data_IF_949032046183
#
_entry.id   IF_949032046183
#
_cell.length_a   1.000
_cell.length_b   1.000
_cell.length_c   1.000
_cell.angle_alpha   90.00
_cell.angle_beta   90.00
_cell.angle_gamma   90.00
#
_symmetry.space_group_name_H-M   'P 1'
#
loop_
_entity.id
_entity.type
_entity.pdbx_description
1 polymer ?
#
# COMPACT_ATOMS: atom_id res chain seq x y z
N UNK A 1 -48.81 9.53 -50.09
CA UNK A 1 -47.25 9.81 -50.05
C UNK A 1 -47.00 10.43 -49.01
N UNK A 2 -46.89 10.18 -48.01
CA UNK A 2 -46.23 11.09 -46.90
C UNK A 2 -45.43 10.23 -46.00
N UNK A 3 -44.48 9.37 -45.79
CA UNK A 3 -44.20 9.13 -44.51
C UNK A 3 -42.81 8.44 -44.51
N UNK A 4 -41.59 8.75 -46.41
CA UNK A 4 -40.43 8.23 -46.03
C UNK A 4 -39.56 9.45 -45.27
N UNK A 5 -39.66 10.20 -45.07
CA UNK A 5 -38.93 11.02 -44.39
C UNK A 5 -38.61 10.86 -42.81
N UNK A 6 -39.64 10.75 -42.16
CA UNK A 6 -39.79 10.65 -41.03
C UNK A 6 -39.23 9.31 -40.68
N UNK A 7 -38.85 8.58 -40.57
CA UNK A 7 -38.05 7.24 -40.15
C UNK A 7 -36.97 7.32 -40.58
N UNK A 8 -36.36 8.07 -41.54
CA UNK A 8 -34.76 8.50 -41.10
C UNK A 8 -34.46 8.85 -40.31
N UNK A 9 -35.35 10.16 -39.63
CA UNK A 9 -34.75 11.23 -38.81
C UNK A 9 -34.35 10.35 -37.44
N UNK A 10 -35.37 9.51 -37.41
CA UNK A 10 -35.63 8.92 -35.93
C UNK A 10 -34.98 7.60 -35.57
N UNK A 11 -34.06 7.10 -37.08
CA UNK A 11 -32.98 6.49 -36.48
C UNK A 11 -31.34 7.15 -36.64
N UNK A 12 -31.45 8.97 -36.86
CA UNK A 12 -30.15 9.38 -36.76
C UNK A 12 -29.90 9.79 -35.21
N UNK A 13 -30.92 9.91 -34.54
CA UNK A 13 -30.72 10.40 -32.97
C UNK A 13 -31.02 9.41 -31.85
N UNK A 14 -31.16 8.03 -32.63
CA UNK A 14 -30.64 6.70 -31.26
C UNK A 14 -29.18 6.45 -31.90
N UNK A 15 -28.41 6.58 -32.26
CA UNK A 15 -26.90 5.88 -32.37
C UNK A 15 -25.87 7.53 -31.72
N UNK A 16 -26.35 8.18 -31.33
CA UNK A 16 -25.39 9.15 -30.57
C UNK A 16 -25.79 9.35 -28.94
N UNK A 17 -26.58 8.28 -28.33
CA UNK A 17 -26.18 8.28 -26.76
C UNK A 17 -26.07 7.26 -25.93
N UNK A 18 -24.83 6.31 -26.99
CA UNK A 18 -24.55 5.30 -26.74
C UNK A 18 -22.41 5.13 -26.26
N UNK A 19 -22.00 6.57 -26.71
CA UNK A 19 -20.85 6.56 -27.06
C UNK A 19 -20.11 7.63 -25.37
N UNK A 20 -20.92 7.94 -24.96
CA UNK A 20 -20.57 8.23 -23.03
C UNK A 20 -20.22 7.81 -22.17
N UNK A 21 -20.22 6.33 -22.10
CA UNK A 21 -20.07 5.60 -20.87
C UNK A 21 -18.82 5.20 -21.21
N UNK A 22 -18.14 5.85 -21.10
CA UNK A 22 -16.58 5.61 -21.37
C UNK A 22 -15.90 5.64 -20.03
N UNK A 23 -15.35 5.23 -18.98
CA UNK A 23 -14.69 4.21 -18.39
C UNK A 23 -13.80 6.15 -17.64
N UNK A 24 -14.86 5.84 -16.40
CA UNK A 24 -13.68 6.01 -15.03
C UNK A 24 -13.10 4.73 -14.50
N UNK A 25 -12.92 4.30 -14.90
CA UNK A 25 -11.77 3.26 -14.54
C UNK A 25 -10.41 3.65 -14.02
N UNK A 26 -10.55 4.46 -12.45
CA UNK A 26 -9.66 4.60 -11.81
C UNK A 26 -8.79 3.79 -11.67
N UNK A 27 -7.79 3.48 -11.95
CA UNK A 27 -6.46 2.62 -11.32
C UNK A 27 -6.74 2.55 -10.00
N UNK A 28 -7.68 1.86 -8.97
CA UNK A 28 -7.41 1.60 -7.94
C UNK A 28 -5.56 1.17 -7.56
N UNK A 29 -4.99 1.86 -6.90
CA UNK A 29 -4.07 1.38 -6.34
C UNK A 29 -3.89 0.29 -5.32
N UNK A 30 -3.43 -0.62 -5.15
CA UNK A 30 -3.75 -0.83 -3.82
C UNK A 30 -2.51 -0.20 -2.52
N UNK A 31 -3.77 0.02 -1.58
CA UNK A 31 -3.23 1.01 -0.54
C UNK A 31 -1.96 -0.18 0.03
N UNK A 32 -0.58 0.28 0.24
CA UNK A 32 0.54 -0.32 0.52
C UNK A 32 1.39 0.31 1.79
N UNK A 33 1.21 -0.22 3.29
CA UNK A 33 1.78 0.43 4.00
C UNK A 33 2.71 -0.29 4.95
N UNK A 34 3.80 -0.10 5.24
CA UNK A 34 5.04 -0.55 6.79
C UNK A 34 4.27 -0.36 7.69
N UNK A 35 4.14 -1.29 8.59
CA UNK A 35 3.52 -0.99 10.10
C UNK A 35 4.57 -1.73 11.06
N UNK A 36 4.65 -0.54 11.63
CA UNK A 36 5.48 -0.91 12.58
C UNK A 36 4.84 -1.02 14.06
N UNK A 37 4.86 -2.50 14.89
CA UNK A 37 4.61 -2.49 15.79
C UNK A 37 5.82 -2.69 16.97
N UNK A 38 5.04 -1.61 17.82
CA UNK A 38 6.31 -1.14 18.93
C UNK A 38 5.67 -1.23 20.11
N UNK A 39 6.37 -0.84 21.24
CA UNK A 39 6.45 -0.49 22.60
C UNK A 39 6.89 0.17 23.30
N UNK A 40 6.54 0.79 24.44
CA UNK A 40 7.20 1.22 25.62
C UNK A 40 7.96 0.81 25.73
N UNK A 41 9.31 1.55 26.10
CA UNK A 41 10.65 0.72 26.40
C UNK A 41 11.40 -0.79 25.98
N UNK A 42 11.04 -0.61 24.66
CA UNK A 42 11.27 -1.22 23.57
C UNK A 42 12.89 -0.88 23.06
N UNK A 43 14.00 -1.41 23.56
CA UNK A 43 15.28 -1.00 23.21
C UNK A 43 15.57 -0.81 21.59
N UNK A 44 14.98 -2.23 20.95
CA UNK A 44 15.71 -2.26 19.46
C UNK A 44 14.48 -1.17 18.55
N UNK A 45 13.40 -0.98 19.02
CA UNK A 45 12.81 0.13 19.03
C UNK A 45 13.32 1.50 18.63
N UNK A 46 13.74 1.74 19.91
CA UNK A 46 14.60 3.10 19.84
C UNK A 46 15.99 3.13 19.06
N UNK A 47 16.07 1.97 18.60
CA UNK A 47 17.79 1.80 17.76
C UNK A 47 17.34 1.87 16.53
N UNK A 48 16.04 1.82 15.93
CA UNK A 48 15.42 1.37 14.92
C UNK A 48 15.08 3.14 14.41
N UNK A 49 14.25 3.52 15.16
CA UNK A 49 14.14 5.20 15.65
C UNK A 49 15.23 6.11 15.44
N UNK A 50 16.20 5.58 15.85
CA UNK A 50 17.44 6.54 15.59
C UNK A 50 17.95 6.29 14.45
N UNK A 51 17.64 5.19 13.77
CA UNK A 51 18.70 4.91 12.90
C UNK A 51 18.03 5.11 11.28
N UNK A 52 16.51 4.68 11.43
CA UNK A 52 15.97 4.24 10.23
C UNK A 52 14.89 5.53 9.86
N UNK A 53 14.07 5.81 11.39
CA UNK A 53 13.00 6.27 11.14
C UNK A 53 13.38 7.96 10.21
N UNK A 54 14.46 8.64 10.64
CA UNK A 54 14.60 10.33 10.06
C UNK A 54 14.64 9.98 8.85
N UNK A 55 15.19 8.33 8.08
CA UNK A 55 15.33 8.62 6.35
C UNK A 55 14.40 8.12 6.00
N UNK A 56 13.61 7.16 6.72
CA UNK A 56 12.40 6.36 5.93
C UNK A 56 11.10 6.69 4.81
N UNK A 57 10.95 7.69 5.20
CA UNK A 57 10.43 8.39 4.53
C UNK A 57 10.45 9.39 3.32
N UNK A 58 12.04 9.62 3.16
CA UNK A 58 12.54 10.08 2.17
C UNK A 58 13.40 8.95 0.82
N UNK A 59 13.14 7.67 1.53
CA UNK A 59 13.95 6.47 0.80
C UNK A 59 12.66 6.28 -0.10
N UNK A 60 13.32 5.93 -1.04
CA UNK A 60 12.07 4.65 -2.29
C UNK A 60 11.46 3.89 -1.62
N UNK A 61 11.94 3.02 -0.92
CA UNK A 61 11.20 2.14 -0.13
C UNK A 61 9.65 2.93 0.88
N UNK A 62 10.30 3.25 1.50
CA UNK A 62 9.35 4.40 2.78
C UNK A 62 8.28 5.14 2.16
N UNK A 63 8.56 5.56 0.24
CA UNK A 63 7.43 5.85 -0.46
C UNK A 63 6.40 5.08 -0.73
N UNK A 64 7.46 3.80 -1.31
CA UNK A 64 6.49 2.57 -1.58
C UNK A 64 5.32 1.78 -0.47
N UNK A 65 5.94 1.80 0.44
CA UNK A 65 5.13 1.22 1.97
C UNK A 65 5.26 2.55 2.86
N UNK A 66 4.29 3.55 3.11
CA UNK A 66 4.58 4.45 3.94
C UNK A 66 4.32 4.09 5.53
N UNK A 67 4.97 4.70 6.29
CA UNK A 67 5.12 3.87 7.58
C UNK A 67 4.03 4.43 8.53
N UNK A 68 3.35 3.23 9.47
CA UNK A 68 1.81 3.63 10.21
C UNK A 68 2.96 2.74 11.68
N UNK A 69 2.30 3.41 12.65
CA UNK A 69 2.63 3.03 13.89
C UNK A 69 1.83 2.19 15.06
N UNK A 70 1.49 1.01 15.76
CA UNK A 70 0.74 0.66 16.16
C UNK A 70 1.28 0.16 17.56
N UNK A 71 0.47 0.42 18.89
CA UNK A 71 1.55 0.13 20.11
C UNK A 71 0.98 -1.79 20.24
N UNK A 72 1.87 -2.63 20.58
CA UNK A 72 1.33 -4.12 20.31
C UNK A 72 0.72 -4.21 21.61
N UNK A 73 0.60 -3.33 22.74
CA UNK A 73 -0.81 -3.69 23.90
C UNK A 73 -1.83 -3.03 23.43
N UNK A 74 -2.31 -2.10 22.27
CA UNK A 74 -3.14 -1.51 22.34
C UNK A 74 -4.33 -2.12 21.39
N UNK A 75 -5.72 -1.82 21.19
CA UNK A 75 -6.79 -2.02 20.34
C UNK A 75 -6.12 -2.88 18.90
N UNK A 76 -5.96 -3.75 18.35
CA UNK A 76 -5.72 -3.49 16.61
C UNK A 76 -6.86 -2.66 16.07
N UNK A 77 -6.40 -1.61 14.99
CA UNK A 77 -6.70 -1.12 14.16
C UNK A 77 -7.93 -2.24 13.52
N UNK A 78 -9.47 -1.21 13.37
CA UNK A 78 -10.39 -2.64 12.28
C UNK A 78 -9.54 -2.32 11.10
N UNK A 79 -8.87 -1.61 10.28
CA UNK A 79 -8.62 -1.72 9.06
C UNK A 79 -7.56 -2.44 8.50
N UNK A 80 -7.07 -3.38 9.89
CA UNK A 80 -6.17 -3.69 9.42
C UNK A 80 -5.80 -5.43 10.25
N UNK A 81 -5.55 -6.67 9.08
CA UNK A 81 -5.56 -7.99 9.35
C UNK A 81 -4.55 -8.46 9.55
N UNK A 82 -3.92 -8.88 11.22
CA UNK A 82 -2.37 -10.01 10.80
C UNK A 82 -2.75 -11.23 10.31
N UNK A 83 -2.09 -11.96 9.61
CA UNK A 83 -1.93 -13.62 9.73
C UNK A 83 -1.60 -14.11 10.74
N UNK A 84 -0.86 -13.71 11.67
CA UNK A 84 -0.74 -14.27 13.06
C UNK A 84 -0.45 -13.14 14.39
N UNK A 85 -0.59 -13.56 15.49
CA UNK A 85 -0.28 -12.86 16.78
C UNK A 85 1.15 -12.32 16.32
N UNK A 86 0.90 -10.64 17.10
CA UNK A 86 2.18 -9.97 17.34
C UNK A 86 2.39 -10.43 18.86
N UNK A 87 3.29 -10.33 18.42
CA UNK A 87 4.72 -11.36 19.71
C UNK A 87 6.02 -10.38 19.91
N UNK A 88 6.35 -9.97 19.29
CA UNK A 88 7.77 -9.29 19.61
C UNK A 88 7.52 -7.76 18.87
N UNK A 89 8.49 -6.68 19.57
CA UNK A 89 8.56 -5.30 19.45
C UNK A 89 10.03 -5.05 18.66
N UNK A 90 10.50 -4.52 17.87
CA UNK A 90 9.65 -3.90 16.91
C UNK A 90 9.29 -5.45 16.07
N UNK A 91 7.92 -5.10 15.35
CA UNK A 91 7.95 -5.81 14.16
C UNK A 91 7.47 -4.83 12.86
N UNK A 92 7.86 -5.30 11.51
CA UNK A 92 7.60 -4.60 10.70
C UNK A 92 6.59 -5.82 9.56
N UNK A 93 5.35 -5.44 9.56
CA UNK A 93 4.65 -5.74 8.67
C UNK A 93 4.01 -4.37 7.12
N UNK A 94 4.12 -5.99 6.20
CA UNK A 94 3.95 -4.71 5.21
C UNK A 94 2.73 -5.22 4.82
N UNK A 95 1.93 -4.55 4.43
CA UNK A 95 0.09 -4.62 4.53
C UNK A 95 0.00 -4.16 3.19
N UNK A 96 -1.60 -5.06 2.38
CA UNK A 96 -1.92 -4.44 0.80
C UNK A 96 -3.10 -4.39 1.08
N UNK A 97 -3.84 -3.63 0.90
CA UNK A 97 -5.31 -3.33 1.30
C UNK A 97 -5.41 -3.56 2.92
N UNK A 98 -4.91 -3.31 3.30
CA UNK A 98 -5.33 -3.88 5.16
C UNK A 98 -4.69 -4.85 5.31
N UNK A 99 -4.56 -6.14 4.53
CA UNK A 99 -3.86 -7.27 4.85
C UNK A 99 -2.37 -7.71 5.00
N UNK A 100 -2.19 -8.11 5.57
CA UNK A 100 -0.84 -8.58 5.96
C UNK A 100 -0.33 -9.42 4.65
N UNK A 101 0.51 -9.17 4.01
CA UNK A 101 1.46 -10.03 3.24
C UNK A 101 2.81 -10.65 3.55
N UNK A 102 3.33 -10.02 4.71
CA UNK A 102 4.72 -10.86 5.20
C UNK A 102 5.42 -9.67 6.53
N UNK A 103 6.27 -10.09 7.65
CA UNK A 103 6.59 -9.28 8.25
C UNK A 103 8.50 -9.39 8.77
N UNK A 104 8.92 -8.78 9.35
CA UNK A 104 10.23 -8.93 9.76
C UNK A 104 9.93 -8.78 11.26
N UNK A 105 10.47 -9.56 12.60
CA UNK A 105 10.08 -9.60 13.58
C UNK A 105 11.68 -9.04 14.03
N UNK A 106 11.83 -8.25 14.67
CA UNK A 106 13.23 -7.55 15.78
C UNK A 106 12.80 -6.45 14.61
N UNK A 107 14.29 -6.09 15.09
CA UNK A 107 15.52 -5.29 14.60
C UNK A 107 17.05 -5.63 14.03
N UNK A 108 17.28 -6.13 13.28
CA UNK A 108 18.70 -6.77 12.69
C UNK A 108 19.61 -5.63 12.89
N UNK A 109 19.35 -5.10 12.43
CA UNK A 109 20.09 -3.63 12.51
C UNK A 109 20.07 -2.98 10.77
N UNK A 110 20.64 -1.84 10.33
CA UNK A 110 20.55 -1.08 9.67
C UNK A 110 20.37 -1.81 8.18
N UNK A 111 21.32 -2.83 7.84
CA UNK A 111 21.88 -3.09 6.90
C UNK A 111 20.75 -4.21 6.05
N UNK A 112 20.46 -5.00 7.42
CA UNK A 112 19.69 -6.23 7.09
C UNK A 112 18.30 -5.84 6.85
N UNK A 113 17.89 -4.65 7.80
CA UNK A 113 16.29 -4.38 7.75
C UNK A 113 16.14 -4.00 6.43
N UNK A 114 16.72 -2.69 5.72
CA UNK A 114 16.53 -2.66 4.34
C UNK A 114 16.59 -4.13 3.10
N UNK A 115 17.44 -4.43 3.46
CA UNK A 115 17.79 -6.14 2.29
C UNK A 115 16.53 -6.32 2.51
N UNK A 116 15.97 -7.12 3.87
CA UNK A 116 14.51 -7.61 4.33
C UNK A 116 13.70 -7.06 3.64
N UNK A 117 13.33 -5.40 3.92
CA UNK A 117 12.25 -4.73 2.99
C UNK A 117 12.17 -4.77 1.98
N UNK A 118 13.37 -4.52 1.10
CA UNK A 118 13.43 -4.64 -0.28
C UNK A 118 12.58 -6.10 -0.84
N UNK A 119 13.61 -7.33 -0.17
CA UNK A 119 13.23 -8.72 -0.83
C UNK A 119 11.21 -8.75 -0.22
N UNK A 120 10.77 -8.16 0.60
CA UNK A 120 9.30 -8.40 1.02
C UNK A 120 8.30 -7.46 0.04
N UNK A 121 8.81 -6.27 -0.78
CA UNK A 121 8.73 -5.37 -1.57
C UNK A 121 8.34 -6.19 -2.89
N UNK A 122 9.71 -6.87 -3.27
CA UNK A 122 9.82 -7.10 -4.54
C UNK A 122 8.54 -8.33 -4.39
N UNK A 123 9.03 -9.50 -3.10
CA UNK A 123 8.03 -10.87 -3.58
C UNK A 123 6.85 -10.15 -3.33
N UNK A 124 6.41 -9.06 -2.85
CA UNK A 124 5.14 -8.64 -3.01
C UNK A 124 4.82 -7.92 -4.96
N UNK A 125 5.53 -7.86 -5.10
CA UNK A 125 5.42 -7.04 -6.65
C UNK A 125 4.97 -4.80 -6.35
N UNK A 126 5.43 -4.80 -5.49
CA UNK A 126 5.59 -3.57 -4.98
C UNK A 126 6.87 -2.99 -5.86
N UNK A 127 6.10 -1.73 -6.62
CA UNK A 127 7.03 -0.84 -7.21
C UNK A 127 8.28 -0.12 -6.69
N UNK A 128 9.14 0.31 -6.70
CA UNK A 128 10.02 0.93 -6.04
C UNK A 128 10.65 1.60 -6.68
N UNK A 129 10.72 2.96 -6.64
CA UNK A 129 11.40 3.89 -7.66
C UNK A 129 13.05 3.40 -7.46
N UNK A 130 13.52 3.69 -8.51
CA UNK A 130 14.75 3.10 -8.52
C UNK A 130 15.61 4.51 -8.60
N UNK A 131 16.42 4.80 -7.29
CA UNK A 131 17.07 6.34 -7.38
C UNK A 131 17.92 6.98 -8.89
N UNK A 132 17.66 7.77 -9.80
CA UNK A 132 18.31 7.76 -10.57
C UNK A 132 19.84 8.25 -10.05
N UNK A 133 20.50 7.23 -10.78
CA UNK A 133 21.90 7.57 -10.52
C UNK A 133 22.34 8.96 -11.93
#
# INVERSE_FOLDING_TARGET
MKSTGEFIMRLRTALFAIATSVLLAGSAFAETALIMVEEQGCVWCARWNKQIAPIYPKTAEGKAAPLRRIDINAERPDDLTFARSLRFTPTFVLMIDGNEVSRIEGYPGEDFFWGLLGRMLSDAKIPVAQGGS
#
